data_IF_639797471390
#
_entry.id   IF_639797471390
#
_cell.length_a   1.000
_cell.length_b   1.000
_cell.length_c   1.000
_cell.angle_alpha   90.00
_cell.angle_beta   90.00
_cell.angle_gamma   90.00
#
_symmetry.space_group_name_H-M   'P 1'
#
loop_
_entity.id
_entity.type
_entity.pdbx_description
1 polymer ?
#
# COMPACT_ATOMS: atom_id res chain seq x y z
N UNK A 1 -2.64 -12.91 -34.05
CA UNK A 1 -2.14 -13.18 -32.80
C UNK A 1 -1.09 -14.82 -32.78
N UNK A 2 -0.53 -14.80 -32.24
CA UNK A 2 0.03 -16.30 -32.72
C UNK A 2 -0.76 -17.00 -31.26
N UNK A 3 -1.36 -18.26 -31.40
CA UNK A 3 -2.19 -19.32 -30.50
C UNK A 3 -2.25 -19.19 -28.97
N UNK A 4 -0.20 -18.95 -28.71
CA UNK A 4 -0.21 -19.30 -27.49
C UNK A 4 0.65 -18.09 -26.56
N UNK A 5 -0.08 -16.89 -27.41
CA UNK A 5 0.11 -15.34 -26.19
C UNK A 5 -0.64 -15.28 -25.23
N UNK A 6 -0.89 -15.36 -24.50
CA UNK A 6 -1.76 -14.99 -23.31
C UNK A 6 -1.59 -13.68 -22.51
N UNK A 7 -2.61 -12.58 -23.12
CA UNK A 7 -2.47 -11.61 -22.47
C UNK A 7 -3.67 -10.73 -22.13
N UNK A 8 -3.82 -9.75 -21.02
CA UNK A 8 -4.81 -9.53 -20.75
C UNK A 8 -5.42 -9.50 -19.25
N UNK A 9 -5.70 -8.71 -18.42
CA UNK A 9 -6.34 -8.98 -16.96
C UNK A 9 -6.54 -10.80 -16.32
N UNK A 10 -7.15 -11.49 -17.88
CA UNK A 10 -7.52 -12.52 -17.76
C UNK A 10 -6.52 -13.76 -17.08
N UNK A 11 -5.75 -12.82 -17.59
CA UNK A 11 -4.34 -14.18 -17.73
C UNK A 11 -3.11 -12.99 -16.34
N UNK A 12 -3.50 -12.20 -15.43
CA UNK A 12 -3.15 -11.65 -14.35
C UNK A 12 -2.99 -13.19 -12.83
N UNK A 13 -1.86 -13.26 -12.94
CA UNK A 13 -1.37 -13.49 -11.33
C UNK A 13 -1.59 -13.28 -10.17
N UNK A 14 -2.52 -12.69 -9.15
CA UNK A 14 -2.86 -12.38 -7.91
C UNK A 14 -2.44 -13.02 -7.27
N UNK A 15 -1.46 -12.69 -5.75
CA UNK A 15 -1.23 -13.24 -4.59
C UNK A 15 -2.48 -14.08 -4.20
N UNK A 16 -2.33 -15.73 -4.04
CA UNK A 16 -3.42 -16.14 -3.16
C UNK A 16 -4.37 -15.74 -2.24
N UNK A 17 -3.55 -14.92 -1.35
CA UNK A 17 -4.86 -14.10 -0.72
C UNK A 17 -5.62 -13.50 -1.23
N UNK A 18 -5.61 -12.42 -2.02
CA UNK A 18 -6.60 -11.63 -2.59
C UNK A 18 -7.61 -12.42 -3.20
N UNK A 19 -7.32 -13.53 -3.74
CA UNK A 19 -8.75 -14.36 -3.79
C UNK A 19 -9.76 -14.65 -2.99
N UNK A 20 -9.79 -14.39 -1.86
CA UNK A 20 -10.74 -15.12 -0.63
C UNK A 20 -11.00 -13.51 -0.23
N UNK A 21 -10.98 -12.40 -0.96
CA UNK A 21 -11.27 -10.92 -0.36
C UNK A 21 -12.25 -10.40 -1.36
N UNK A 22 -13.28 -9.81 -0.88
CA UNK A 22 -13.84 -9.12 -1.72
C UNK A 22 -13.54 -7.69 -2.37
N UNK A 23 -14.10 -7.30 -3.54
CA UNK A 23 -13.72 -5.79 -3.67
C UNK A 23 -14.03 -4.62 -2.89
N UNK A 24 -12.97 -4.07 -2.27
CA UNK A 24 -13.61 -2.84 -2.15
C UNK A 24 -14.64 -1.80 -2.43
N UNK A 25 -15.33 -1.35 -1.55
CA UNK A 25 -16.80 -0.16 -2.57
C UNK A 25 -15.92 1.37 -2.50
N UNK A 26 -16.67 1.55 -3.66
CA UNK A 26 -16.27 3.21 -3.81
C UNK A 26 -17.27 3.79 -2.71
N UNK A 27 -16.72 4.53 -1.86
CA UNK A 27 -16.41 5.53 -1.07
C UNK A 27 -16.92 7.08 -1.61
N UNK A 28 -17.90 7.71 -1.65
CA UNK A 28 -18.18 9.10 -1.82
C UNK A 28 -17.27 10.18 -0.90
N UNK A 29 -16.56 9.74 -0.07
CA UNK A 29 -15.30 10.64 0.66
C UNK A 29 -14.41 9.11 1.13
N UNK A 30 -13.11 9.90 1.37
CA UNK A 30 -11.61 9.42 1.23
C UNK A 30 -11.41 9.45 2.62
N UNK A 31 -11.21 8.06 3.56
CA UNK A 31 -10.49 8.51 5.19
C UNK A 31 -9.56 7.66 5.08
N UNK A 32 -9.62 6.80 4.25
CA UNK A 32 -8.53 5.71 5.07
C UNK A 32 -7.63 5.34 3.47
N UNK A 33 -6.66 5.26 3.75
CA UNK A 33 -5.28 5.51 2.52
C UNK A 33 -4.31 4.44 2.51
N UNK A 34 -4.28 3.79 1.60
CA UNK A 34 -2.81 2.65 1.75
C UNK A 34 -1.76 3.44 0.78
N UNK A 35 -0.59 3.08 1.63
CA UNK A 35 0.58 3.19 0.84
C UNK A 35 1.13 2.00 0.78
N UNK A 36 1.91 1.63 -0.22
CA UNK A 36 3.14 0.81 -0.53
C UNK A 36 3.38 0.84 -1.98
N UNK A 37 4.60 0.74 -2.18
CA UNK A 37 5.99 0.82 -3.09
C UNK A 37 6.52 -0.98 -3.84
N UNK A 38 5.95 -1.69 -3.32
CA UNK A 38 6.42 -3.00 -3.42
C UNK A 38 7.67 -2.92 -2.43
N UNK A 39 8.60 -4.17 -2.61
CA UNK A 39 9.19 -5.15 -1.80
C UNK A 39 10.23 -4.62 -1.60
N UNK A 40 10.87 -3.36 -2.30
CA UNK A 40 12.35 -2.18 -1.87
C UNK A 40 11.94 -1.21 -2.15
N UNK A 41 11.23 -0.53 -2.99
CA UNK A 41 11.04 1.09 -3.08
C UNK A 41 12.43 1.26 -3.10
N UNK A 42 13.12 1.43 -4.06
CA UNK A 42 14.45 1.78 -4.02
C UNK A 42 14.70 3.34 -4.63
N UNK A 43 13.60 3.82 -4.56
CA UNK A 43 13.60 5.49 -5.23
C UNK A 43 13.21 5.85 -3.84
N UNK A 44 12.53 5.43 -2.57
CA UNK A 44 12.30 6.06 -1.24
C UNK A 44 10.80 6.70 -1.53
N UNK A 45 10.01 6.57 -1.98
CA UNK A 45 8.63 6.76 -2.79
C UNK A 45 7.62 7.07 -1.21
N UNK A 46 8.07 5.60 -0.77
CA UNK A 46 7.36 5.91 1.00
C UNK A 46 8.32 6.77 1.95
N UNK A 47 9.34 7.30 1.83
CA UNK A 47 9.70 8.06 2.44
C UNK A 47 9.60 9.93 2.13
N UNK A 48 9.23 9.68 1.00
CA UNK A 48 8.73 11.11 0.25
C UNK A 48 7.36 11.55 0.97
N UNK A 49 6.44 10.36 0.98
CA UNK A 49 4.99 10.72 0.83
C UNK A 49 4.94 10.72 2.43
N UNK A 50 5.69 10.04 3.39
CA UNK A 50 5.69 10.01 4.95
C UNK A 50 5.94 11.64 5.12
N UNK A 51 6.79 12.11 4.51
CA UNK A 51 7.58 13.82 5.09
C UNK A 51 6.32 14.52 4.72
N UNK A 52 5.51 14.13 4.00
CA UNK A 52 4.48 14.78 3.44
C UNK A 52 2.71 15.08 4.46
N UNK A 53 2.96 13.60 4.10
CA UNK A 53 0.93 12.67 4.91
C UNK A 53 1.16 12.98 6.50
N UNK A 54 2.63 13.47 7.11
CA UNK A 54 2.96 13.93 8.52
C UNK A 54 2.58 14.78 8.98
N UNK A 55 1.73 16.10 7.91
CA UNK A 55 2.33 17.24 8.04
C UNK A 55 0.67 17.31 8.60
N UNK A 56 0.09 18.46 9.72
CA UNK A 56 -1.22 18.57 10.23
C UNK A 56 -2.04 18.86 9.39
N UNK A 57 -2.03 19.20 8.29
CA UNK A 57 -3.17 19.27 7.24
C UNK A 57 -3.65 18.44 6.82
N UNK A 58 -2.94 17.16 6.83
CA UNK A 58 -3.57 15.74 6.99
C UNK A 58 -4.10 14.69 7.58
N UNK A 59 -3.94 15.42 8.93
CA UNK A 59 -4.57 14.59 10.30
C UNK A 59 -5.64 13.47 9.98
N UNK A 60 -6.69 14.29 9.12
CA UNK A 60 -7.99 13.77 9.13
C UNK A 60 -8.28 12.88 7.99
N UNK A 61 -7.00 12.82 7.73
CA UNK A 61 -6.90 11.04 6.43
C UNK A 61 -5.94 9.95 7.93
N UNK A 62 -6.48 8.91 7.43
CA UNK A 62 -5.20 7.59 8.25
C UNK A 62 -4.90 6.76 6.92
N UNK A 63 -3.38 7.09 7.25
CA UNK A 63 -2.55 6.53 6.57
C UNK A 63 -1.80 5.03 7.02
N UNK A 64 -2.19 4.14 6.04
CA UNK A 64 -1.66 2.67 6.43
C UNK A 64 -0.30 2.76 5.20
N UNK A 65 0.82 2.54 5.76
CA UNK A 65 1.71 2.37 5.00
C UNK A 65 2.74 1.21 5.05
N UNK A 66 3.18 0.75 4.01
CA UNK A 66 3.35 -0.78 3.86
C UNK A 66 5.14 -0.90 3.35
N UNK A 67 5.67 -1.61 4.44
CA UNK A 67 7.45 -1.38 4.00
C UNK A 67 7.63 -3.00 3.41
N UNK A 68 8.07 -3.03 2.11
CA UNK A 68 8.45 -4.34 1.59
C UNK A 68 9.89 -5.11 2.30
N UNK A 69 9.98 -6.00 2.76
CA UNK A 69 10.94 -6.87 2.78
C UNK A 69 12.49 -6.34 2.36
N UNK A 70 12.71 -6.16 1.26
CA UNK A 70 13.75 -5.40 0.53
C UNK A 70 14.15 -4.09 0.84
N UNK A 71 13.19 -3.17 1.49
CA UNK A 71 13.66 -2.16 1.90
C UNK A 71 14.40 -1.44 3.15
N UNK A 72 15.39 -0.35 2.48
CA UNK A 72 15.97 -0.27 3.69
C UNK A 72 15.50 0.85 4.73
N UNK A 73 16.85 1.13 5.56
CA UNK A 73 16.08 2.04 6.50
C UNK A 73 14.42 1.87 7.70
N UNK A 74 14.29 0.25 7.78
CA UNK A 74 12.88 -0.02 8.30
C UNK A 74 13.06 1.18 9.67
N UNK A 75 14.02 0.85 10.09
CA UNK A 75 13.61 1.46 12.14
C UNK A 75 13.62 2.91 11.77
N UNK A 76 14.13 3.55 11.40
CA UNK A 76 13.52 5.11 10.91
C UNK A 76 12.21 5.45 10.21
N UNK A 77 11.82 4.33 9.59
CA UNK A 77 10.59 4.65 8.92
C UNK A 77 9.22 4.13 9.87
N UNK A 78 10.02 2.98 10.74
CA UNK A 78 8.97 2.73 12.09
C UNK A 78 8.96 3.73 12.97
N UNK A 79 9.58 4.73 12.89
CA UNK A 79 9.63 5.61 14.41
C UNK A 79 8.19 7.14 13.61
N UNK A 80 8.34 6.96 12.48
CA UNK A 80 6.59 7.56 11.82
C UNK A 80 5.30 6.87 12.82
N UNK A 81 5.33 6.26 12.99
CA UNK A 81 4.39 5.46 13.96
C UNK A 81 3.88 7.06 15.39
N UNK A 82 4.92 7.43 15.41
CA UNK A 82 4.42 8.57 16.52
C UNK A 82 3.74 9.12 16.14
N UNK A 83 3.15 9.25 14.55
CA UNK A 83 2.02 10.44 14.18
C UNK A 83 0.69 9.94 14.73
N UNK A 84 -0.21 10.34 15.19
CA UNK A 84 -1.85 9.09 15.24
C UNK A 84 -2.59 9.15 14.25
N UNK A 85 -1.94 9.81 12.94
CA UNK A 85 -2.76 9.52 11.03
C UNK A 85 -1.84 8.70 10.56
N UNK A 86 -0.83 7.93 11.12
CA UNK A 86 -0.09 7.27 10.07
C UNK A 86 0.24 5.75 11.04
N UNK A 87 -0.26 4.48 10.59
CA UNK A 87 0.33 2.97 10.85
C UNK A 87 1.40 2.83 9.69
N UNK A 88 2.52 2.32 10.67
CA UNK A 88 3.76 1.85 9.28
C UNK A 88 3.90 0.70 9.83
N UNK A 89 3.94 -0.44 8.65
CA UNK A 89 3.92 -2.08 9.02
C UNK A 89 5.00 -1.74 8.11
N UNK A 90 5.73 -3.44 8.66
CA UNK A 90 7.05 -4.24 7.80
C UNK A 90 6.97 -5.66 7.24
N UNK A 91 6.97 -5.99 6.18
CA UNK A 91 7.07 -7.16 6.07
C UNK A 91 5.33 -8.34 6.27
N UNK A 92 4.13 -7.56 5.83
CA UNK A 92 2.83 -8.16 6.63
C UNK A 92 2.61 -8.92 5.29
N UNK A 93 2.53 -10.52 5.59
CA UNK A 93 2.09 -11.80 5.51
C UNK A 93 0.50 -11.29 4.42
N UNK A 94 -0.43 -10.70 5.55
CA UNK A 94 -1.95 -10.85 4.70
C UNK A 94 -1.95 -9.47 4.28
N UNK A 95 -0.84 -9.10 3.24
CA UNK A 95 -1.79 -7.48 2.95
C UNK A 95 -3.12 -7.37 2.52
N UNK A 96 -4.36 -8.14 1.89
CA UNK A 96 -5.56 -8.05 1.56
C UNK A 96 -6.21 -7.08 2.80
N UNK A 97 -5.94 -8.25 3.44
CA UNK A 97 -6.63 -7.91 5.02
C UNK A 97 -6.40 -6.50 5.47
N UNK A 98 -5.42 -5.56 5.35
CA UNK A 98 -5.11 -4.19 5.30
C UNK A 98 -5.45 -3.59 4.16
N UNK A 99 -5.54 -3.73 2.95
CA UNK A 99 -6.06 -3.09 1.95
C UNK A 99 -7.25 -3.14 1.73
N UNK A 100 -8.15 -3.89 2.55
CA UNK A 100 -9.44 -4.09 2.32
C UNK A 100 -10.07 -3.23 3.24
N UNK A 101 -9.40 -2.59 4.42
CA UNK A 101 -9.96 -1.75 5.44
C UNK A 101 -9.98 0.08 4.28
N UNK A 102 -8.70 0.16 3.31
CA UNK A 102 -8.70 1.42 3.17
C UNK A 102 -9.38 1.19 2.22
N UNK A 103 -9.66 2.97 2.05
CA UNK A 103 -10.72 3.62 0.23
C UNK A 103 -10.18 3.85 -1.33
N UNK A 104 -8.83 4.20 -1.10
CA UNK A 104 -7.80 4.64 -2.06
C UNK A 104 -6.00 4.00 -1.61
N UNK A 105 -5.43 3.78 -2.52
CA UNK A 105 -3.95 2.97 -2.41
C UNK A 105 -3.59 3.64 -3.17
N UNK A 106 -2.02 4.35 -2.77
CA UNK A 106 -0.71 5.37 -3.55
C UNK A 106 -0.09 3.47 -3.54
N UNK A 107 -0.10 3.58 -5.02
CA UNK A 107 1.15 1.98 -5.30
C UNK A 107 2.36 2.35 -6.67
N UNK A 108 2.99 1.86 -6.38
CA UNK A 108 3.81 1.77 -8.05
C UNK A 108 2.42 0.63 -9.15
N UNK A 109 3.16 0.72 -10.54
CA UNK A 109 2.66 -0.52 -11.04
C UNK A 109 2.94 -1.50 -11.41
N UNK A 110 3.06 -2.03 -9.94
CA UNK A 110 4.14 -3.13 -9.75
C UNK A 110 2.84 -4.26 -10.34
#
# INVERSE_FOLDING_TARGET
>A
MAPHIKEGEKYYIPGRLFMFYEPVAVCAEVKKIFIGFGGADQQNYTDRLLNIVCKEKYNHYQFTVMLGRAKENIPVLLEYNEFSNVSVFYNVKNMPEIMSDCDIAFTSRG
#
